data_IF_674422514816
#
_entry.id   IF_674422514816
#
_cell.length_a   1.000
_cell.length_b   1.000
_cell.length_c   1.000
_cell.angle_alpha   90.00
_cell.angle_beta   90.00
_cell.angle_gamma   90.00
#
_symmetry.space_group_name_H-M   'P 1'
#
loop_
_entity.id
_entity.type
_entity.pdbx_description
1 polymer ?
#
# COMPACT_ATOMS: atom_id res chain seq x y z
N UNK A 1 -9.31 8.79 -12.36
CA UNK A 1 -10.17 7.55 -12.83
C UNK A 1 -11.29 7.49 -12.39
N UNK A 2 -12.56 7.71 -12.31
CA UNK A 2 -13.49 7.16 -11.08
C UNK A 2 -13.80 6.02 -10.69
N UNK A 3 -14.07 5.40 -9.40
CA UNK A 3 -14.11 4.66 -8.72
C UNK A 3 -15.07 3.97 -9.21
N UNK A 4 -15.05 2.06 -9.58
CA UNK A 4 -16.39 1.72 -10.92
C UNK A 4 -17.10 1.69 -9.25
N UNK A 5 -18.47 1.57 -10.10
CA UNK A 5 -19.83 1.45 -9.35
C UNK A 5 -19.74 -0.28 -8.23
N UNK A 6 -20.26 -0.13 -7.25
CA UNK A 6 -19.79 -0.85 -6.22
C UNK A 6 -18.74 -0.97 -5.53
N UNK A 7 -17.68 -0.01 -5.86
CA UNK A 7 -16.38 0.29 -5.32
C UNK A 7 -16.08 1.56 -4.12
N UNK A 8 -15.12 1.37 -3.53
CA UNK A 8 -14.97 3.02 -2.41
C UNK A 8 -13.62 3.18 -2.74
N UNK A 9 -12.92 3.85 -3.15
CA UNK A 9 -11.92 4.60 -3.00
C UNK A 9 -11.30 4.78 -1.53
N UNK A 10 -10.55 4.08 -0.61
CA UNK A 10 -9.63 4.54 0.56
C UNK A 10 -8.20 5.33 0.52
N UNK A 11 -7.98 6.30 0.81
CA UNK A 11 -6.52 6.61 0.79
C UNK A 11 -6.38 6.51 1.97
N UNK A 12 -4.82 5.77 2.40
CA UNK A 12 -4.18 4.97 3.24
C UNK A 12 -2.72 5.75 3.41
N UNK A 13 -2.87 6.55 4.65
CA UNK A 13 -1.20 6.71 4.68
C UNK A 13 -0.67 5.87 5.57
N UNK A 14 0.38 5.56 4.77
CA UNK A 14 1.33 4.47 5.62
C UNK A 14 2.59 5.06 6.12
N UNK A 15 2.81 5.15 7.05
CA UNK A 15 4.54 5.91 7.81
C UNK A 15 4.91 4.28 8.31
N UNK A 16 6.34 4.30 7.25
CA UNK A 16 7.17 3.15 7.19
C UNK A 16 8.99 4.16 8.42
N UNK A 17 9.06 3.67 9.17
CA UNK A 17 10.31 4.00 9.88
C UNK A 17 10.48 2.50 10.41
N UNK A 18 12.34 2.24 10.26
CA UNK A 18 12.92 1.16 11.03
C UNK A 18 13.41 2.15 12.39
N UNK A 19 13.64 1.13 12.87
CA UNK A 19 14.19 1.79 14.58
C UNK A 19 16.03 1.34 14.68
N UNK A 20 16.13 1.11 13.65
CA UNK A 20 18.05 0.29 13.81
C UNK A 20 18.49 1.38 12.63
N UNK A 21 17.83 2.11 11.72
CA UNK A 21 18.70 2.68 10.61
C UNK A 21 17.66 3.24 9.48
N UNK A 22 18.26 4.13 8.85
CA UNK A 22 17.44 4.77 8.08
C UNK A 22 16.70 4.01 6.68
N UNK A 23 15.82 4.05 6.81
CA UNK A 23 15.39 3.61 5.53
C UNK A 23 15.64 3.28 4.02
N UNK A 24 15.88 2.88 3.24
CA UNK A 24 16.58 3.44 2.08
C UNK A 24 15.11 2.52 1.25
N UNK A 25 15.08 3.63 -0.48
CA UNK A 25 13.98 4.28 -1.02
C UNK A 25 12.92 2.86 -1.67
N UNK A 26 14.40 1.64 -1.53
CA UNK A 26 14.08 0.29 -2.55
C UNK A 26 13.19 -0.56 -1.03
N UNK A 27 13.57 -0.35 0.31
CA UNK A 27 13.23 -1.39 1.11
C UNK A 27 11.74 -0.56 1.92
N UNK A 28 11.55 0.54 1.78
CA UNK A 28 10.26 1.37 1.99
C UNK A 28 9.10 0.75 0.87
N UNK A 29 10.13 0.90 -0.74
CA UNK A 29 8.77 0.22 -2.07
C UNK A 29 8.46 -1.43 -1.38
N UNK A 30 9.59 -1.93 -1.29
CA UNK A 30 9.76 -3.23 -1.05
C UNK A 30 9.06 -3.72 0.37
N UNK A 31 8.32 -2.30 1.16
CA UNK A 31 7.67 -2.95 2.35
C UNK A 31 6.05 -2.30 1.89
N UNK A 32 6.15 -1.72 1.24
CA UNK A 32 5.26 -1.21 0.85
C UNK A 32 3.65 -1.92 -0.34
N UNK A 33 5.40 -2.48 -1.36
CA UNK A 33 4.44 -3.68 -2.39
C UNK A 33 4.12 -4.92 -1.23
N UNK A 34 4.37 -5.44 -0.38
CA UNK A 34 4.00 -6.51 0.64
C UNK A 34 2.72 -5.97 1.21
N UNK A 35 2.86 -5.11 1.80
CA UNK A 35 0.92 -4.50 2.34
C UNK A 35 0.08 -4.26 1.34
N UNK A 36 0.27 -3.60 0.09
CA UNK A 36 -0.55 -3.74 -0.96
C UNK A 36 -0.98 -5.08 -1.51
N UNK A 37 0.06 -6.01 -1.56
CA UNK A 37 -0.24 -7.60 -1.52
C UNK A 37 -0.67 -7.89 -0.69
N UNK A 38 -0.99 -7.91 0.52
CA UNK A 38 -1.45 -8.07 1.81
C UNK A 38 -2.68 -7.93 1.65
N UNK A 39 -3.42 -7.18 0.99
CA UNK A 39 -4.22 -5.97 0.96
C UNK A 39 -5.02 -6.79 0.16
N UNK A 40 -4.49 -6.99 -1.31
CA UNK A 40 -4.69 -7.22 -2.48
C UNK A 40 -5.41 -8.98 -2.22
N UNK A 41 -4.81 -10.07 -1.27
CA UNK A 41 -5.13 -11.33 -1.25
C UNK A 41 -6.65 -11.58 0.00
N UNK A 42 -6.13 -10.13 0.99
CA UNK A 42 -7.49 -10.07 1.95
C UNK A 42 -8.50 -9.30 1.48
N UNK A 43 -8.40 -8.23 0.96
CA UNK A 43 -9.42 -7.94 0.30
C UNK A 43 -9.92 -7.92 -1.10
N UNK A 44 -9.67 -8.19 -1.74
CA UNK A 44 -9.50 -8.00 -3.96
C UNK A 44 -9.21 -6.82 -3.74
N UNK A 45 -8.11 -5.85 -2.81
CA UNK A 45 -8.20 -4.15 -3.21
C UNK A 45 -6.81 -4.06 -3.94
N UNK A 46 -7.02 -3.14 -5.11
CA UNK A 46 -6.32 -2.83 -6.31
C UNK A 46 -6.09 -1.56 -5.87
N UNK A 47 -4.33 -1.40 -5.55
CA UNK A 47 -3.78 0.01 -5.34
C UNK A 47 -4.31 0.89 -6.95
N UNK A 48 -4.58 1.94 -6.38
CA UNK A 48 -5.05 3.07 -7.53
C UNK A 48 -3.88 4.09 -8.22
N UNK A 49 -3.64 4.03 -9.37
CA UNK A 49 -2.88 4.67 -9.84
C UNK A 49 -3.09 6.39 -10.15
#
# INVERSE_FOLDING_TARGET
KGVSEGYKSLAISLILQDTSRTLEEEEIAATVGKCVAALKERFQATLRD
#
